data_IF_676500204018
#
_entry.id   IF_676500204018
#
_cell.length_a   1.000
_cell.length_b   1.000
_cell.length_c   1.000
_cell.angle_alpha   90.00
_cell.angle_beta   90.00
_cell.angle_gamma   90.00
#
_symmetry.space_group_name_H-M   'P 1'
#
loop_
_entity.id
_entity.type
_entity.pdbx_description
1 polymer ?
#
# COMPACT_ATOMS: atom_id res chain seq x y z
N UNK A 1 -6.29 24.84 17.43
CA UNK A 1 -5.46 24.18 18.78
C UNK A 1 -5.05 22.90 18.18
N UNK A 2 -3.76 22.69 18.20
CA UNK A 2 -2.97 21.54 17.62
C UNK A 2 -3.13 20.49 18.94
N UNK A 3 -3.33 19.72 18.21
CA UNK A 3 -3.24 18.05 19.62
C UNK A 3 -2.38 17.19 18.71
N UNK A 4 -1.04 16.83 19.56
CA UNK A 4 -0.23 15.77 19.43
C UNK A 4 -0.42 14.63 20.40
N UNK A 5 -0.52 13.39 19.30
CA UNK A 5 -0.70 12.21 20.28
C UNK A 5 0.76 11.02 19.53
N UNK A 6 1.33 10.42 20.67
CA UNK A 6 1.87 9.37 20.35
C UNK A 6 1.09 8.02 19.56
N UNK A 7 2.00 7.83 18.58
CA UNK A 7 0.86 6.42 18.30
C UNK A 7 1.60 4.96 18.10
N UNK A 8 2.77 5.50 19.56
CA UNK A 8 3.55 4.29 20.12
C UNK A 8 3.66 4.46 21.61
N UNK A 9 4.28 3.47 22.13
CA UNK A 9 4.52 3.56 23.57
C UNK A 9 5.79 4.81 23.24
N UNK A 10 6.08 5.64 24.19
CA UNK A 10 7.28 6.53 24.28
C UNK A 10 7.61 6.05 25.90
N UNK A 11 9.24 6.19 26.00
CA UNK A 11 9.22 5.55 27.65
C UNK A 11 9.54 7.14 27.86
N UNK A 12 9.71 6.85 29.32
CA UNK A 12 9.96 8.14 30.24
C UNK A 12 11.42 8.67 29.56
N UNK A 13 11.35 9.82 29.36
CA UNK A 13 13.11 10.67 29.06
C UNK A 13 13.23 10.34 27.79
N UNK A 14 12.18 9.91 26.95
CA UNK A 14 12.91 9.12 25.31
C UNK A 14 12.35 11.03 24.12
N UNK A 15 13.08 10.81 23.58
CA UNK A 15 12.81 11.99 22.69
C UNK A 15 11.33 11.71 21.90
N UNK A 16 10.55 12.98 21.95
CA UNK A 16 9.30 12.89 21.50
C UNK A 16 9.86 13.63 19.52
N UNK A 17 9.80 12.49 18.88
CA UNK A 17 10.16 12.84 17.59
C UNK A 17 8.82 12.84 16.14
N UNK A 18 8.53 13.69 15.51
CA UNK A 18 7.53 13.86 14.32
C UNK A 18 8.61 13.68 12.90
N UNK A 19 7.62 12.94 12.03
CA UNK A 19 7.69 13.01 10.81
C UNK A 19 7.48 13.95 10.03
N UNK A 20 8.44 14.41 9.51
CA UNK A 20 8.33 16.17 8.65
C UNK A 20 8.00 15.80 7.37
N UNK A 21 8.11 14.66 6.89
CA UNK A 21 8.27 13.83 5.35
C UNK A 21 6.78 12.57 5.23
N UNK A 22 7.20 12.38 3.70
CA UNK A 22 6.49 11.21 3.97
C UNK A 22 6.95 9.46 5.16
N UNK A 23 6.38 9.03 5.30
CA UNK A 23 6.29 7.93 5.87
C UNK A 23 6.69 6.48 5.09
N UNK A 24 7.45 5.27 5.81
CA UNK A 24 7.60 4.37 5.03
C UNK A 24 6.00 3.43 4.43
N UNK A 25 5.84 2.74 3.04
CA UNK A 25 4.89 2.99 2.52
C UNK A 25 4.00 3.85 1.32
N UNK A 26 4.13 5.36 2.24
CA UNK A 26 3.87 6.28 1.48
C UNK A 26 4.91 6.91 0.18
N UNK A 27 6.34 6.72 0.56
CA UNK A 27 6.89 6.36 -0.79
C UNK A 27 8.39 5.88 -0.17
N UNK A 28 9.21 5.52 -0.94
CA UNK A 28 10.41 4.48 -1.26
C UNK A 28 11.59 5.49 -0.58
N UNK A 29 12.36 4.89 -0.19
CA UNK A 29 13.84 5.44 0.76
C UNK A 29 14.52 6.41 -0.47
N UNK A 30 14.42 6.26 -1.72
CA UNK A 30 15.42 7.51 -2.10
C UNK A 30 14.42 8.88 -2.10
N UNK A 31 13.01 8.77 -2.85
CA UNK A 31 12.15 9.60 -2.69
C UNK A 31 11.84 10.27 -1.11
N UNK A 32 11.69 9.52 -0.19
CA UNK A 32 12.01 10.37 1.26
C UNK A 32 13.49 10.95 1.17
N UNK A 33 14.04 10.55 1.14
CA UNK A 33 15.66 11.41 1.87
C UNK A 33 15.51 12.74 0.30
N UNK A 34 15.13 12.68 -0.74
CA UNK A 34 15.34 13.61 -1.49
C UNK A 34 14.25 14.73 -0.85
N UNK A 35 13.08 14.19 -1.02
CA UNK A 35 11.93 15.02 -0.19
C UNK A 35 12.67 16.15 0.87
N UNK A 36 13.35 15.20 2.11
CA UNK A 36 13.65 15.67 3.14
C UNK A 36 14.94 16.27 2.87
N UNK A 37 15.75 16.43 1.76
CA UNK A 37 17.24 17.17 1.84
C UNK A 37 16.82 18.37 0.41
N UNK A 38 15.84 18.27 -0.14
CA UNK A 38 15.10 19.41 -0.84
C UNK A 38 14.48 20.34 -0.08
N UNK A 39 13.48 19.99 1.01
CA UNK A 39 12.83 20.83 1.38
C UNK A 39 13.12 21.13 2.88
N UNK A 40 14.23 20.67 3.75
CA UNK A 40 14.53 20.40 4.82
C UNK A 40 16.04 20.53 4.76
N UNK A 41 17.19 20.24 3.93
CA UNK A 41 18.68 20.13 3.66
C UNK A 41 18.97 19.36 4.98
N UNK A 42 18.41 18.26 4.67
CA UNK A 42 18.85 17.27 6.05
C UNK A 42 18.52 16.09 5.41
N UNK A 43 19.68 14.77 5.47
CA UNK A 43 19.34 13.79 5.07
C UNK A 43 18.74 12.52 6.31
N UNK A 44 17.77 11.98 6.52
CA UNK A 44 17.18 11.51 7.56
C UNK A 44 17.97 10.25 7.82
N UNK A 45 18.26 10.03 9.10
CA UNK A 45 19.19 8.77 9.75
C UNK A 45 18.19 7.87 10.91
N UNK A 46 16.71 8.30 11.10
CA UNK A 46 15.77 7.61 11.60
C UNK A 46 16.25 6.02 11.31
N UNK A 47 15.36 4.86 11.98
CA UNK A 47 15.62 3.49 12.10
C UNK A 47 14.90 3.35 10.62
N UNK A 48 13.82 3.70 10.17
CA UNK A 48 13.14 3.51 8.97
C UNK A 48 14.13 4.25 7.48
N UNK A 49 15.38 4.80 7.54
CA UNK A 49 15.81 5.10 6.61
C UNK A 49 17.31 4.99 6.94
N UNK A 50 17.80 4.28 7.74
CA UNK A 50 18.92 3.89 7.83
C UNK A 50 18.83 2.46 7.83
N UNK A 51 17.82 1.32 7.41
CA UNK A 51 17.62 0.15 6.69
C UNK A 51 16.65 0.11 5.74
N UNK A 52 16.49 -0.68 4.69
CA UNK A 52 15.79 -0.73 3.80
C UNK A 52 14.56 -1.34 3.87
N UNK A 53 13.29 -0.44 4.19
CA UNK A 53 12.17 -1.63 3.93
C UNK A 53 11.74 -2.54 3.09
N UNK A 54 11.19 -3.49 2.98
CA UNK A 54 10.47 -4.55 2.17
C UNK A 54 9.54 -3.57 1.74
N UNK A 55 8.40 -2.28 1.85
CA UNK A 55 7.79 -1.72 0.83
C UNK A 55 8.78 -0.52 -0.01
N UNK A 56 9.53 -0.26 0.61
CA UNK A 56 10.70 0.36 -0.18
C UNK A 56 11.31 -0.44 -1.70
N UNK A 57 11.52 -1.79 -1.57
CA UNK A 57 11.65 -2.50 -2.75
C UNK A 57 10.29 -2.67 -3.76
N UNK A 58 8.81 -2.81 -2.98
CA UNK A 58 8.19 -3.41 -3.90
C UNK A 58 7.13 -1.72 -4.27
N UNK A 59 7.40 -0.76 -3.57
CA UNK A 59 6.35 -0.08 -3.48
C UNK A 59 6.11 0.74 -5.03
N UNK A 60 6.91 0.93 -5.51
CA UNK A 60 7.17 1.44 -7.08
C UNK A 60 8.11 0.59 -8.05
N UNK A 61 8.03 -1.22 -7.73
CA UNK A 61 8.87 -2.33 -8.38
C UNK A 61 7.91 -2.46 -9.50
N UNK A 62 8.81 -2.53 -10.83
CA UNK A 62 8.07 -3.64 -12.01
C UNK A 62 7.89 -5.36 -11.57
N UNK A 63 7.22 -5.97 -12.06
CA UNK A 63 7.50 -7.14 -12.19
C UNK A 63 8.32 -7.59 -12.49
N UNK A 64 9.07 -8.80 -12.42
CA UNK A 64 10.05 -9.80 -13.27
C UNK A 64 8.63 -10.16 -14.26
N UNK A 65 9.60 -10.50 -15.59
CA UNK A 65 8.74 -10.85 -16.75
C UNK A 65 8.68 -12.49 -16.90
N UNK A 66 9.38 -13.14 -16.16
CA UNK A 66 9.28 -14.50 -15.26
C UNK A 66 7.96 -14.81 -15.10
N UNK A 67 7.67 -15.80 -15.34
CA UNK A 67 5.69 -15.56 -14.81
C UNK A 67 5.86 -15.95 -13.27
N UNK A 68 6.28 -17.29 -13.16
CA UNK A 68 6.84 -17.97 -12.04
C UNK A 68 8.24 -17.00 -11.08
N UNK A 69 8.48 -16.17 -11.07
CA UNK A 69 8.81 -15.36 -10.14
C UNK A 69 8.56 -14.12 -9.89
N UNK A 70 8.13 -14.24 -8.52
CA UNK A 70 7.94 -13.05 -7.73
C UNK A 70 9.15 -11.69 -7.29
N UNK A 71 9.75 -11.76 -7.96
CA UNK A 71 11.03 -10.89 -8.16
C UNK A 71 10.56 -9.26 -8.22
N UNK A 72 11.37 -8.10 -7.75
CA UNK A 72 11.02 -7.12 -8.00
C UNK A 72 12.17 -6.80 -9.20
N UNK A 73 11.69 -5.93 -10.04
CA UNK A 73 12.45 -5.03 -10.95
C UNK A 73 12.44 -3.45 -10.50
N UNK A 74 13.52 -2.43 -10.21
CA UNK A 74 13.50 -1.46 -9.84
C UNK A 74 13.90 -0.44 -10.84
N UNK A 75 13.49 0.69 -10.91
CA UNK A 75 14.14 1.94 -11.68
C UNK A 75 15.18 2.55 -11.38
N UNK A 76 15.98 2.24 -9.70
CA UNK A 76 16.52 3.50 -9.57
C UNK A 76 17.44 3.13 -9.25
N UNK A 77 17.82 1.63 -8.82
CA UNK A 77 19.32 1.68 -7.96
C UNK A 77 20.22 0.41 -8.21
N UNK A 78 21.43 0.58 -8.52
CA UNK A 78 21.87 -0.65 -8.44
C UNK A 78 22.08 -1.22 -6.81
N UNK A 79 21.92 -2.53 -7.45
CA UNK A 79 22.16 -2.96 -6.18
C UNK A 79 23.33 -3.93 -5.96
N UNK A 80 24.12 -3.55 -4.97
CA UNK A 80 25.58 -4.71 -4.55
C UNK A 80 24.83 -5.99 -3.64
N UNK A 81 24.90 -6.91 -3.69
CA UNK A 81 25.32 -8.09 -2.82
C UNK A 81 26.20 -8.01 -2.33
N UNK A 82 26.37 -8.03 -0.93
CA UNK A 82 27.64 -8.11 -0.53
C UNK A 82 27.80 -9.54 0.28
N UNK A 83 26.79 -10.05 1.57
CA UNK A 83 26.24 -10.85 1.73
C UNK A 83 24.96 -11.86 1.50
N UNK A 84 25.00 -12.66 2.29
CA UNK A 84 23.59 -13.36 1.51
C UNK A 84 22.20 -13.42 2.70
N UNK A 85 22.76 -12.19 3.32
CA UNK A 85 21.29 -11.01 4.13
C UNK A 85 21.69 -9.32 3.89
N UNK A 86 22.44 -9.17 2.85
CA UNK A 86 23.10 -7.40 3.23
C UNK A 86 23.03 -7.01 1.56
N UNK A 87 22.09 -6.58 1.37
CA UNK A 87 21.75 -6.21 -0.24
C UNK A 87 22.35 -4.66 0.17
N UNK A 88 23.44 -3.74 -0.45
CA UNK A 88 23.86 -2.33 -0.62
C UNK A 88 22.99 -1.69 -1.54
N UNK A 89 22.26 -0.53 -1.64
CA UNK A 89 21.42 -0.07 -2.50
C UNK A 89 22.67 1.33 -2.90
N UNK A 90 22.79 1.18 -4.01
CA UNK A 90 23.91 2.37 -3.97
C UNK A 90 22.98 3.52 -5.08
N UNK A 91 22.68 4.69 -4.73
CA UNK A 91 21.90 5.53 -5.34
C UNK A 91 22.66 6.58 -5.34
N UNK A 92 22.90 7.76 -6.00
CA UNK A 92 23.68 8.76 -6.57
C UNK A 92 23.89 9.67 -4.83
N UNK A 93 23.64 9.24 -4.00
CA UNK A 93 23.57 10.19 -2.53
C UNK A 93 23.67 9.10 -1.42
N UNK A 94 23.45 8.34 -1.04
CA UNK A 94 23.35 7.21 0.09
C UNK A 94 23.68 5.96 -0.12
N UNK A 95 23.99 5.10 0.56
CA UNK A 95 24.39 3.77 0.65
C UNK A 95 23.39 3.34 2.02
N UNK A 96 22.57 2.23 1.68
CA UNK A 96 21.48 1.85 3.34
C UNK A 96 22.05 -0.10 3.37
N UNK A 97 21.85 -0.03 4.02
CA UNK A 97 21.49 -1.91 3.99
C UNK A 97 20.02 -2.52 4.07
N UNK A 98 19.99 -3.58 3.65
CA UNK A 98 19.12 -4.06 4.02
C UNK A 98 19.26 -5.06 4.76
N UNK A 99 18.93 -5.11 6.51
CA UNK A 99 18.74 -5.74 6.96
C UNK A 99 17.10 -6.83 6.90
N UNK A 100 17.46 -7.85 6.51
CA UNK A 100 15.72 -8.65 6.12
C UNK A 100 16.07 -8.36 7.87
N UNK A 101 14.29 -8.38 8.03
CA UNK A 101 13.44 -8.52 9.22
C UNK A 101 13.80 -9.71 9.68
N UNK A 102 14.29 -10.40 11.09
CA UNK A 102 13.81 -11.70 11.95
C UNK A 102 12.45 -10.92 12.03
N UNK A 103 11.58 -11.44 10.88
CA UNK A 103 10.17 -10.83 11.04
C UNK A 103 9.91 -11.27 12.26
N UNK A 104 8.97 -10.60 13.03
CA UNK A 104 7.76 -11.26 14.08
C UNK A 104 7.26 -12.07 13.57
N UNK A 105 6.67 -13.44 14.07
CA UNK A 105 5.74 -14.07 13.90
C UNK A 105 4.00 -14.02 12.95
N UNK A 106 3.94 -12.55 12.63
CA UNK A 106 2.80 -12.02 12.18
C UNK A 106 3.18 -11.81 10.51
N UNK A 107 3.93 -11.68 10.18
CA UNK A 107 4.79 -11.74 8.58
C UNK A 107 5.23 -12.75 8.07
N UNK A 108 4.24 -13.80 8.06
CA UNK A 108 5.14 -14.72 7.12
C UNK A 108 5.11 -14.92 5.73
N UNK A 109 3.99 -14.38 5.24
CA UNK A 109 4.10 -14.16 3.73
C UNK A 109 5.07 -13.08 2.92
N UNK A 110 5.77 -12.16 4.05
CA UNK A 110 6.98 -11.17 3.41
C UNK A 110 7.94 -11.85 3.71
N UNK A 111 8.28 -12.71 4.43
CA UNK A 111 9.02 -13.36 4.75
C UNK A 111 9.76 -14.21 3.46
N UNK A 112 8.75 -15.09 2.73
CA UNK A 112 9.06 -16.04 1.85
C UNK A 112 9.54 -14.88 0.84
N UNK A 113 8.65 -13.80 0.09
CA UNK A 113 8.98 -12.68 -0.72
C UNK A 113 10.07 -12.41 -0.92
N UNK A 114 10.78 -11.48 0.43
CA UNK A 114 11.57 -11.05 0.89
C UNK A 114 13.03 -12.28 0.66
N UNK A 115 12.59 -13.24 0.84
CA UNK A 115 14.07 -14.70 0.98
C UNK A 115 13.77 -14.97 -0.52
N UNK A 116 12.72 -15.19 -1.36
CA UNK A 116 12.80 -15.17 -3.14
C UNK A 116 13.41 -14.05 -3.81
N UNK A 117 13.36 -12.76 -3.17
CA UNK A 117 14.37 -11.63 -4.02
C UNK A 117 15.98 -12.18 -3.41
N UNK A 118 16.08 -12.59 -2.48
CA UNK A 118 17.74 -12.82 -2.10
C UNK A 118 18.25 -14.37 -2.60
N UNK A 119 17.61 -14.90 -3.04
CA UNK A 119 18.26 -16.49 -3.50
C UNK A 119 18.84 -16.68 -4.08
N UNK A 120 19.89 -17.66 -3.17
CA UNK A 120 21.69 -18.36 -2.99
C UNK A 120 21.49 -18.51 -3.94
N UNK A 121 22.20 -17.12 -5.02
CA UNK A 121 24.07 -17.57 -5.60
C UNK A 121 24.69 -16.96 -4.74
N UNK A 122 25.93 -17.90 -4.26
CA UNK A 122 27.07 -16.34 -3.22
C UNK A 122 28.07 -16.24 -4.54
N UNK A 123 27.69 -15.51 -5.36
CA UNK A 123 28.76 -14.62 -6.34
C UNK A 123 27.61 -13.50 -6.26
N UNK A 124 28.56 -12.31 -5.54
CA UNK A 124 28.61 -11.01 -5.34
C UNK A 124 27.55 -10.53 -7.09
N UNK A 125 26.28 -9.75 -7.32
CA UNK A 125 25.75 -9.60 -8.39
C UNK A 125 25.69 -8.56 -7.92
N UNK A 126 26.18 -7.33 -9.32
CA UNK A 126 25.80 -5.89 -9.78
C UNK A 126 24.30 -6.16 -10.37
N UNK A 127 23.48 -5.86 -9.51
CA UNK A 127 22.40 -5.99 -10.29
C UNK A 127 22.26 -4.16 -10.74
N UNK A 128 22.03 -4.08 -12.39
CA UNK A 128 21.86 -2.82 -12.54
C UNK A 128 20.19 -2.80 -13.31
N UNK A 129 19.71 -1.46 -13.07
CA UNK A 129 18.74 -1.39 -13.44
C UNK A 129 17.56 -2.05 -14.65
N UNK A 130 16.63 -2.43 -14.12
CA UNK A 130 15.68 -3.18 -15.12
C UNK A 130 16.08 -4.84 -15.40
N UNK A 131 16.97 -4.89 -14.78
CA UNK A 131 16.97 -6.22 -14.15
C UNK A 131 16.40 -6.89 -12.66
N UNK A 132 15.49 -7.83 -12.56
CA UNK A 132 15.24 -8.75 -11.53
C UNK A 132 16.13 -9.16 -10.24
N UNK A 133 15.49 -8.59 -9.45
CA UNK A 133 16.55 -9.36 -7.92
C UNK A 133 16.52 -10.40 -7.78
N UNK A 134 15.88 -10.89 -8.13
CA UNK A 134 15.53 -12.83 -7.84
C UNK A 134 16.16 -13.67 -8.93
N UNK A 135 16.07 -12.94 -10.40
CA UNK A 135 16.48 -14.00 -11.33
C UNK A 135 17.00 -13.45 -12.58
N UNK A 136 17.49 -11.97 -12.28
CA UNK A 136 18.05 -11.67 -13.34
C UNK A 136 17.80 -11.40 -14.47
N UNK A 137 16.27 -11.66 -14.74
CA UNK A 137 15.50 -11.48 -16.17
C UNK A 137 15.63 -9.85 -16.27
N UNK A 138 15.84 -9.58 -17.67
CA UNK A 138 15.74 -7.79 -18.39
C UNK A 138 14.10 -7.84 -18.28
N UNK A 139 13.36 -6.23 -18.02
CA UNK A 139 12.38 -6.09 -18.72
C UNK A 139 12.94 -4.36 -18.82
N UNK A 140 12.43 -3.92 -19.78
CA UNK A 140 11.87 -2.35 -20.66
C UNK A 140 11.39 -1.55 -19.79
N UNK A 141 12.24 -0.93 -18.90
CA UNK A 141 11.71 0.52 -17.89
C UNK A 141 11.12 1.38 -18.70
N UNK A 142 11.76 1.83 -19.91
CA UNK A 142 10.89 2.83 -20.02
C UNK A 142 9.50 2.92 -20.98
N UNK A 143 9.32 1.57 -21.79
CA UNK A 143 8.56 1.00 -22.31
C UNK A 143 7.25 1.00 -20.69
N UNK A 144 7.93 -0.12 -19.49
CA UNK A 144 7.03 -0.41 -18.66
C UNK A 144 6.41 0.81 -17.70
N UNK A 145 7.34 2.25 -17.69
CA UNK A 145 6.31 3.17 -17.29
C UNK A 145 5.70 3.96 -18.06
N UNK A 146 5.75 3.98 -19.24
CA UNK A 146 4.87 4.29 -20.50
C UNK A 146 3.86 3.48 -20.26
N UNK A 147 3.81 2.82 -20.20
CA UNK A 147 2.48 1.38 -20.61
C UNK A 147 1.19 1.40 -18.67
N UNK A 148 2.38 1.65 -18.16
CA UNK A 148 1.67 1.77 -16.22
C UNK A 148 0.91 3.20 -16.38
N UNK A 149 1.52 4.02 -16.83
CA UNK A 149 0.99 5.92 -16.73
C UNK A 149 -0.31 5.74 -17.44
N UNK A 150 -0.15 5.29 -18.53
CA UNK A 150 -1.43 5.22 -19.59
C UNK A 150 -2.76 4.24 -19.21
N UNK A 151 -1.65 2.85 -18.76
CA UNK A 151 -3.09 2.09 -17.80
C UNK A 151 -3.72 2.45 -16.91
N UNK A 152 -2.79 3.50 -16.07
CA UNK A 152 -3.74 4.65 -14.99
C UNK A 152 -4.20 5.89 -15.39
N UNK A 153 -3.60 5.97 -16.10
CA UNK A 153 -5.05 7.16 -16.72
C UNK A 153 -6.26 6.36 -17.49
N UNK A 154 -6.03 5.56 -17.98
CA UNK A 154 -7.55 5.30 -18.28
C UNK A 154 -8.69 4.81 -16.84
N UNK A 155 -7.91 4.13 -16.32
CA UNK A 155 -8.48 4.20 -14.54
C UNK A 155 -8.83 5.22 -13.92
N UNK A 156 -8.02 6.10 -14.30
CA UNK A 156 -8.33 7.51 -13.54
C UNK A 156 -9.37 8.32 -14.14
N UNK A 157 -9.79 8.27 -15.59
CA UNK A 157 -10.67 8.34 -16.67
C UNK A 157 -11.85 8.23 -16.28
N UNK A 158 -12.30 6.68 -16.09
CA UNK A 158 -13.07 6.31 -15.75
C UNK A 158 -14.10 6.89 -14.06
N UNK A 159 -12.72 6.90 -13.30
CA UNK A 159 -13.46 7.89 -11.71
C UNK A 159 -14.04 9.02 -12.14
N UNK A 160 -13.29 9.48 -12.89
CA UNK A 160 -13.51 11.26 -12.95
C UNK A 160 -14.58 11.41 -13.94
N UNK A 161 -14.79 10.36 -15.27
CA UNK A 161 -16.11 10.60 -16.17
C UNK A 161 -17.56 9.77 -15.44
N UNK A 162 -17.43 9.07 -14.23
CA UNK A 162 -18.68 8.83 -13.27
C UNK A 162 -19.51 10.23 -13.14
N UNK A 163 -20.44 10.48 -13.57
CA UNK A 163 -21.35 11.24 -13.67
C UNK A 163 -22.85 10.79 -12.97
N UNK A 164 -23.90 11.38 -12.26
CA UNK A 164 -25.07 10.56 -12.10
C UNK A 164 -25.80 10.23 -13.26
N UNK A 165 -25.19 10.16 -14.71
CA UNK A 165 -26.24 9.88 -15.60
C UNK A 165 -25.72 8.28 -15.95
N UNK A 166 -25.06 7.59 -15.27
CA UNK A 166 -24.26 6.49 -15.56
C UNK A 166 -23.15 6.44 -16.02
N UNK A 167 -22.17 5.30 -16.29
CA UNK A 167 -21.39 5.08 -16.74
C UNK A 167 -21.06 4.37 -18.60
N UNK A 168 -20.81 4.44 -19.61
CA UNK A 168 -20.42 3.60 -20.53
C UNK A 168 -20.39 2.16 -20.20
N UNK A 169 -20.65 1.25 -20.45
CA UNK A 169 -19.79 -0.09 -19.97
C UNK A 169 -18.39 -0.12 -20.68
N UNK A 170 -18.30 0.61 -22.10
CA UNK A 170 -17.03 0.52 -22.58
C UNK A 170 -16.07 1.38 -21.66
N UNK A 171 -16.60 2.49 -20.72
CA UNK A 171 -15.31 2.82 -20.03
C UNK A 171 -14.94 2.09 -18.93
N UNK A 172 -16.08 0.63 -18.30
CA UNK A 172 -15.30 -0.05 -17.46
C UNK A 172 -14.77 -1.30 -17.77
N UNK A 173 -15.23 -1.50 -19.02
CA UNK A 173 -14.25 -2.58 -20.01
C UNK A 173 -12.71 -1.79 -20.15
N UNK A 174 -12.44 -0.79 -20.49
CA UNK A 174 -11.48 -0.60 -21.03
C UNK A 174 -10.47 0.06 -19.53
N UNK A 175 -11.31 -0.12 -18.32
CA UNK A 175 -10.32 0.13 -17.26
C UNK A 175 -10.17 -1.17 -16.77
N UNK A 176 -10.90 -2.31 -16.41
CA UNK A 176 -10.66 -3.49 -16.02
C UNK A 176 -9.25 -4.33 -17.06
N UNK A 177 -9.48 -3.82 -18.17
CA UNK A 177 -8.12 -4.63 -19.52
C UNK A 177 -7.01 -3.57 -18.67
N UNK A 178 -7.56 -2.29 -18.55
CA UNK A 178 -6.10 -1.40 -18.05
C UNK A 178 -5.14 -1.96 -16.66
N UNK A 179 -5.99 -2.73 -15.70
CA UNK A 179 -5.66 -2.70 -14.37
C UNK A 179 -5.14 -4.24 -14.76
N UNK A 180 -5.69 -5.30 -15.85
CA UNK A 180 -4.89 -5.88 -15.76
C UNK A 180 -3.59 -6.23 -16.40
N UNK A 181 -3.16 -5.16 -17.14
CA UNK A 181 -2.16 -4.71 -18.00
C UNK A 181 -1.31 -4.31 -16.66
N UNK A 182 -1.74 -3.75 -15.60
CA UNK A 182 -0.94 -2.80 -14.69
C UNK A 182 -0.95 -4.00 -14.10
N UNK A 183 -1.12 -5.21 -13.64
CA UNK A 183 -0.61 -6.40 -13.14
C UNK A 183 0.05 -7.29 -13.65
N UNK A 184 0.17 -7.23 -15.13
CA UNK A 184 1.00 -7.92 -15.88
C UNK A 184 3.02 -6.87 -15.17
N UNK A 185 2.74 -5.63 -15.58
CA UNK A 185 3.96 -4.56 -15.18
C UNK A 185 3.76 -4.42 -14.16
N UNK A 186 3.49 -3.98 -13.53
CA UNK A 186 4.07 -3.58 -11.48
C UNK A 186 3.79 -4.98 -10.95
N UNK A 187 4.84 -4.88 -10.10
CA UNK A 187 4.41 -5.46 -8.92
C UNK A 187 3.35 -5.75 -8.29
N UNK A 188 3.19 -6.84 -7.96
CA UNK A 188 1.51 -7.44 -7.31
C UNK A 188 0.96 -6.26 -5.89
N UNK A 189 2.93 -6.04 -5.58
CA UNK A 189 2.30 -5.30 -4.43
C UNK A 189 2.57 -4.03 -4.66
N UNK A 190 2.51 -3.48 -5.37
CA UNK A 190 3.13 -2.43 -5.72
C UNK A 190 2.06 -1.46 -5.31
N UNK A 191 2.35 0.31 -4.79
CA UNK A 191 1.07 1.16 -4.63
C UNK A 191 0.19 1.65 -5.95
N UNK A 192 1.23 1.67 -6.94
CA UNK A 192 -0.03 1.89 -8.28
C UNK A 192 -0.98 0.67 -8.42
N UNK A 193 -0.71 -0.40 -7.94
CA UNK A 193 -1.72 -1.84 -8.27
C UNK A 193 -2.89 -1.40 -6.98
N UNK A 194 -2.66 -1.07 -5.73
CA UNK A 194 -3.64 -0.94 -5.02
C UNK A 194 -4.52 0.38 -4.99
N UNK A 195 -3.61 1.33 -5.58
CA UNK A 195 -4.67 2.57 -6.48
C UNK A 195 -5.45 2.23 -7.36
N UNK A 196 -5.03 1.47 -8.00
CA UNK A 196 -5.89 0.95 -9.46
C UNK A 196 -7.00 0.33 -8.61
N UNK A 197 -6.81 -0.28 -7.95
CA UNK A 197 -7.97 -1.16 -7.35
C UNK A 197 -8.80 -0.35 -6.04
N UNK A 198 -8.39 0.27 -5.62
CA UNK A 198 -8.96 1.27 -5.18
C UNK A 198 -10.14 2.20 -5.72
N UNK A 199 -9.70 2.76 -6.80
CA UNK A 199 -10.14 4.14 -8.56
C UNK A 199 -11.46 2.62 -9.02
N UNK A 200 -11.31 1.42 -9.19
CA UNK A 200 -11.90 0.92 -9.84
C UNK A 200 -13.05 0.74 -8.65
N UNK A 201 -13.13 0.32 -7.25
CA UNK A 201 -13.69 -0.49 -6.47
C UNK A 201 -14.97 1.23 -5.96
N UNK A 202 -14.18 2.60 -6.15
CA UNK A 202 -14.49 3.82 -5.59
C UNK A 202 -15.93 4.00 -7.37
N UNK A 203 -15.52 3.65 -8.25
CA UNK A 203 -16.49 3.24 -9.16
C UNK A 203 -17.18 2.61 -9.63
N UNK A 204 -17.39 1.42 -9.09
CA UNK A 204 -18.02 0.67 -8.74
C UNK A 204 -19.39 0.72 -7.97
N UNK A 205 -18.63 1.55 -6.96
CA UNK A 205 -19.81 2.22 -5.31
C UNK A 205 -20.61 2.91 -6.32
N UNK A 206 -20.17 4.02 -7.51
CA UNK A 206 -21.21 4.78 -7.96
C UNK A 206 -21.96 4.21 -8.81
N UNK A 207 -21.98 3.35 -9.37
CA UNK A 207 -22.84 2.80 -10.55
C UNK A 207 -23.89 1.90 -9.58
N UNK A 208 -23.92 1.47 -8.50
CA UNK A 208 -24.14 0.33 -7.65
C UNK A 208 -23.91 -0.95 -7.35
N UNK A 209 -22.93 -1.11 -7.96
CA UNK A 209 -22.18 -2.52 -8.23
C UNK A 209 -21.48 -2.94 -7.17
N UNK A 210 -21.82 -3.19 -5.81
CA UNK A 210 -21.11 -2.84 -4.32
C UNK A 210 -21.03 -4.39 -4.02
N UNK A 211 -20.63 -5.90 -5.13
CA UNK A 211 -20.25 -7.17 -4.49
C UNK A 211 -18.85 -6.79 -5.26
N UNK A 212 -18.81 -5.98 -6.46
CA UNK A 212 -17.61 -5.83 -7.26
C UNK A 212 -16.76 -4.89 -6.55
N UNK A 213 -17.78 -3.64 -5.85
CA UNK A 213 -16.58 -2.69 -5.80
C UNK A 213 -15.91 -3.13 -4.04
N UNK A 214 -16.78 -4.33 -3.10
CA UNK A 214 -15.72 -5.36 -2.27
C UNK A 214 -14.77 -5.82 -2.29
N UNK A 215 -14.71 -7.03 -3.64
CA UNK A 215 -13.49 -7.29 -4.26
C UNK A 215 -12.56 -6.27 -4.35
N UNK A 216 -12.91 -5.46 -5.40
CA UNK A 216 -11.55 -4.33 -5.38
C UNK A 216 -11.33 -3.94 -3.88
N UNK A 217 -12.13 -2.88 -3.08
CA UNK A 217 -11.43 -2.67 -1.96
C UNK A 217 -10.56 -3.40 -1.41
N UNK A 218 -10.93 -5.00 -1.19
CA UNK A 218 -10.51 -6.17 -0.23
C UNK A 218 -8.95 -6.02 -0.85
N UNK A 219 -8.70 -6.59 -2.28
CA UNK A 219 -7.66 -6.29 -3.27
C UNK A 219 -7.13 -5.25 -2.55
N UNK A 220 -7.20 -3.82 -3.09
CA UNK A 220 -6.54 -2.71 -2.09
C UNK A 220 -5.80 -2.84 -0.52
N UNK A 221 -6.75 -3.28 0.06
CA UNK A 221 -5.98 -3.66 1.23
C UNK A 221 -5.21 -4.35 1.42
N UNK A 222 -4.83 -5.94 0.90
CA UNK A 222 -4.40 -6.81 0.54
C UNK A 222 -2.94 -6.45 0.74
N UNK A 223 -3.07 -5.42 -0.65
CA UNK A 223 -1.48 -4.88 -0.95
C UNK A 223 -1.25 -3.85 -0.04
N UNK A 224 -2.00 -2.85 0.68
CA UNK A 224 -1.44 -2.30 1.60
C UNK A 224 -1.14 -2.70 2.69
N UNK A 225 -1.55 -3.56 3.75
CA UNK A 225 -1.03 -4.04 4.80
C UNK A 225 0.51 -4.80 4.02
N UNK A 226 1.36 -5.17 2.92
CA UNK A 226 2.20 -5.40 2.94
C UNK A 226 3.07 -3.66 2.62
N UNK A 227 2.52 -2.52 2.26
CA UNK A 227 3.26 -1.32 2.73
C UNK A 227 3.43 -0.71 3.81
N UNK A 228 2.46 -0.77 4.65
CA UNK A 228 2.14 -0.29 5.74
C UNK A 228 2.03 -1.29 7.12
N UNK A 229 2.63 -0.55 8.04
CA UNK A 229 2.30 -1.18 9.65
C UNK A 229 0.43 -1.63 9.67
N UNK A 230 0.29 -2.66 10.58
CA UNK A 230 -1.19 -2.86 10.33
C UNK A 230 -1.79 -1.40 10.94
N UNK A 231 -1.41 -1.44 11.88
CA UNK A 231 -2.28 0.24 12.47
C UNK A 231 -2.19 1.48 12.09
N UNK A 232 -1.66 1.37 10.74
CA UNK A 232 -1.24 3.02 9.71
C UNK A 232 -2.69 3.37 9.23
N UNK A 233 -3.18 4.43 9.41
CA UNK A 233 -3.91 5.30 9.15
C UNK A 233 -4.47 4.85 7.55
N UNK A 234 -3.81 4.80 6.81
CA UNK A 234 -4.30 4.30 5.55
C UNK A 234 -5.02 3.37 5.48
N UNK A 235 -4.51 2.14 6.04
CA UNK A 235 -5.28 0.87 6.42
C UNK A 235 -6.67 1.38 7.02
N UNK A 236 -7.02 2.08 8.52
CA UNK A 236 -8.16 2.68 8.52
C UNK A 236 -8.84 3.19 7.70
N UNK A 237 -8.33 4.57 6.64
CA UNK A 237 -9.32 4.85 5.77
C UNK A 237 -9.47 4.13 4.61
N UNK A 238 -9.14 2.47 4.35
CA UNK A 238 -9.86 1.59 3.15
C UNK A 238 -10.47 1.28 3.92
N UNK A 239 -10.57 0.75 5.50
CA UNK A 239 -11.32 -0.46 6.03
C UNK A 239 -12.46 0.47 6.35
N UNK A 240 -12.78 2.06 6.16
CA UNK A 240 -13.99 2.91 6.42
C UNK A 240 -15.26 2.60 5.25
N UNK A 241 -14.08 2.56 3.54
CA UNK A 241 -15.09 2.57 2.23
C UNK A 241 -15.03 1.12 2.89
N UNK A 242 -14.71 -0.23 2.96
CA UNK A 242 -14.83 -1.88 2.74
C UNK A 242 -16.37 -1.32 3.74
N UNK A 243 -16.39 -0.83 4.84
CA UNK A 243 -17.33 -1.19 5.86
C UNK A 243 -18.82 -0.15 5.37
N UNK A 244 -18.58 1.06 4.63
CA UNK A 244 -19.53 1.60 4.04
C UNK A 244 -20.25 0.52 2.67
N UNK A 245 -19.22 -0.46 1.86
CA UNK A 245 -19.44 -1.07 1.14
C UNK A 245 -20.50 -2.49 1.64
N UNK A 246 -20.25 -2.62 2.57
CA UNK A 246 -20.65 -3.85 3.38
C UNK A 246 -22.28 -3.48 3.87
N UNK A 247 -22.13 -2.18 4.41
CA UNK A 247 -23.50 -2.12 4.79
C UNK A 247 -24.76 -1.56 3.54
N UNK A 248 -24.11 -1.59 2.62
CA UNK A 248 -24.75 -1.56 0.92
C UNK A 248 -24.97 -2.91 0.84
N UNK A 249 -24.60 -3.77 1.12
CA UNK A 249 -24.97 -5.12 0.58
C UNK A 249 -25.24 -6.11 2.08
N UNK A 250 -25.78 -5.38 2.82
CA UNK A 250 -26.23 -5.97 4.18
C UNK A 250 -25.69 -6.61 5.17
N UNK A 251 -24.23 -6.72 4.17
CA UNK A 251 -23.30 -7.37 5.74
C UNK A 251 -22.81 -7.08 6.84
N UNK A 252 -24.34 -6.72 7.64
CA UNK A 252 -24.18 -5.83 9.18
C UNK A 252 -22.97 -7.06 9.52
N UNK A 253 -22.54 -7.86 10.31
CA UNK A 253 -21.84 -8.74 10.47
C UNK A 253 -20.52 -8.40 9.88
N UNK A 254 -19.70 -8.65 8.70
CA UNK A 254 -18.83 -8.16 8.64
C UNK A 254 -18.41 -6.57 8.36
N UNK A 255 -19.39 -5.64 8.35
CA UNK A 255 -19.48 -4.31 8.51
C UNK A 255 -18.99 -3.92 10.15
N UNK A 256 -19.62 -4.51 10.76
CA UNK A 256 -19.28 -4.15 12.23
C UNK A 256 -17.78 -4.99 12.81
N UNK A 257 -17.41 -5.94 12.14
CA UNK A 257 -15.94 -6.19 12.72
C UNK A 257 -15.13 -5.33 11.81
N UNK A 258 -15.32 -4.77 10.49
CA UNK A 258 -15.04 -3.65 9.47
C UNK A 258 -14.15 -2.29 10.37
N UNK A 259 -15.61 -2.21 11.56
CA UNK A 259 -15.95 -0.52 12.11
C UNK A 259 -15.35 -0.90 12.99
N UNK A 260 -15.24 -1.90 13.54
CA UNK A 260 -14.60 -1.89 15.23
C UNK A 260 -12.82 -2.20 14.43
N UNK A 261 -12.14 -2.21 13.66
CA UNK A 261 -10.88 -2.58 13.62
C UNK A 261 -10.25 -0.77 12.93
N UNK A 262 -11.52 -0.07 12.09
CA UNK A 262 -11.63 1.42 12.03
C UNK A 262 -11.52 2.44 13.21
N UNK A 263 -12.32 1.91 14.33
CA UNK A 263 -12.48 2.17 15.46
C UNK A 263 -10.71 2.22 16.11
N UNK A 264 -10.33 0.89 16.73
CA UNK A 264 -8.77 0.82 16.82
C UNK A 264 -8.17 1.93 16.48
N UNK A 265 -7.85 2.06 14.82
CA UNK A 265 -6.29 2.44 13.85
C UNK A 265 -7.68 4.14 14.22
N UNK A 266 -8.60 4.18 14.33
CA UNK A 266 -8.85 5.90 14.07
C UNK A 266 -8.61 6.92 15.85
N UNK A 267 -8.67 5.52 16.92
CA UNK A 267 -8.68 6.10 18.29
C UNK A 267 -7.11 5.75 18.46
N UNK A 268 -6.11 5.06 17.66
CA UNK A 268 -5.08 5.65 17.96
C UNK A 268 -4.23 7.03 17.55
N UNK A 269 -4.89 7.49 16.37
CA UNK A 269 -4.71 8.96 15.91
C UNK A 269 -5.11 9.93 16.24
N UNK A 270 -6.82 9.79 16.61
CA UNK A 270 -7.03 10.54 16.61
C UNK A 270 -7.76 11.43 18.58
N UNK A 271 -7.43 9.69 19.18
CA UNK A 271 -8.58 9.59 20.50
C UNK A 271 -9.79 9.94 20.64
N UNK A 272 -10.32 10.56 21.52
CA UNK A 272 -11.41 11.00 22.02
C UNK A 272 -12.27 11.66 21.29
N UNK A 273 -11.15 12.48 20.40
CA UNK A 273 -11.72 13.52 19.42
C UNK A 273 -12.43 12.52 17.72
N UNK A 274 -12.28 11.18 17.60
CA UNK A 274 -12.72 10.48 16.45
C UNK A 274 -13.64 10.81 16.07
N UNK A 275 -14.83 10.91 17.30
CA UNK A 275 -16.30 10.91 16.56
C UNK A 275 -16.43 12.34 15.85
N UNK A 276 -15.95 13.14 16.52
CA UNK A 276 -16.01 14.77 16.28
C UNK A 276 -15.64 14.73 14.30
N UNK A 277 -14.34 14.34 14.55
CA UNK A 277 -14.01 14.46 13.23
C UNK A 277 -14.58 13.19 11.82
N UNK A 278 -14.99 12.02 12.70
CA UNK A 278 -15.49 11.05 11.95
C UNK A 278 -16.88 10.52 12.14
N UNK A 279 -17.89 11.76 12.13
CA UNK A 279 -19.55 11.81 12.78
C UNK A 279 -19.82 10.70 11.84
N UNK A 280 -19.45 9.82 11.23
CA UNK A 280 -19.92 8.76 10.18
C UNK A 280 -20.05 7.63 10.95
N UNK A 281 -18.88 7.39 11.83
CA UNK A 281 -18.65 5.94 12.23
C UNK A 281 -19.37 5.71 13.06
N UNK A 282 -20.77 6.56 14.02
CA UNK A 282 -21.35 6.13 15.33
C UNK A 282 -22.68 6.12 14.19
N UNK A 283 -22.89 6.87 12.72
CA UNK A 283 -23.83 6.35 11.93
C UNK A 283 -23.69 4.83 11.28
N UNK A 284 -22.54 4.21 10.77
CA UNK A 284 -22.39 3.21 10.28
C UNK A 284 -22.35 1.83 11.42
N UNK A 285 -22.55 2.51 12.99
CA UNK A 285 -22.12 1.49 13.73
C UNK A 285 -23.54 1.19 14.41
N UNK A 286 -24.22 1.94 14.37
CA UNK A 286 -25.68 1.84 14.65
C UNK A 286 -26.78 1.36 13.28
N UNK A 287 -26.40 1.75 12.24
CA UNK A 287 -26.87 0.92 10.99
C UNK A 287 -26.30 -0.55 11.73
N UNK A 288 -25.47 -0.79 11.14
CA UNK A 288 -25.04 -2.70 11.49
C UNK A 288 -25.34 -3.10 13.03
N UNK A 289 -25.89 -1.79 14.02
CA UNK A 289 -26.53 -3.10 15.38
C UNK A 289 -27.59 -3.21 15.05
N UNK A 290 -28.45 -2.27 14.36
CA UNK A 290 -30.24 -2.00 14.43
C UNK A 290 -30.61 -3.32 13.32
N UNK A 291 -29.93 -3.85 12.48
CA UNK A 291 -30.14 -4.89 11.91
C UNK A 291 -29.71 -6.44 12.03
N UNK A 292 -28.91 -6.43 13.21
CA UNK A 292 -28.82 -7.49 14.02
C UNK A 292 -29.77 -8.12 15.11
N UNK A 293 -30.49 -6.78 15.74
CA UNK A 293 -31.41 -7.00 16.52
C UNK A 293 -32.65 -7.36 16.10
N UNK A 294 -32.49 -7.19 14.58
CA UNK A 294 -34.18 -7.59 13.71
C UNK A 294 -33.96 -9.22 13.68
N UNK A 295 -32.82 -9.56 12.92
CA UNK A 295 -32.28 -10.72 12.71
C UNK A 295 -32.72 -12.05 13.47
N UNK A 296 -32.03 -11.66 14.88
CA UNK A 296 -32.42 -12.20 16.04
C UNK A 296 -33.73 -12.21 16.80
N UNK A 297 -34.74 -11.92 16.50
CA UNK A 297 -36.21 -11.74 17.21
C UNK A 297 -37.00 -12.77 16.31
N UNK A 298 -36.71 -13.09 15.30
CA UNK A 298 -37.34 -14.12 14.93
C UNK A 298 -37.31 -15.76 15.17
#
# INVERSE_FOLDING_TARGET
MLLIRSTEFVPAWHPLELSYGPQVGQLDLQDRQNLLEEQYSFKCQCSSCSELNFSDLIINAFRCPKADCLGVVSHVSHYKKIEDDLLQVSGASYSCRLSLPVVSKHKMGISKVAHMLIKENGVTCDIGPGYCLSCGCYRDLEFSVTASNSAMFNIQMLKDSITSKGVPDILISDALESLSHLKMIRHPYSKVVAQAEDNIAEAYVRIGEFERAMNHCIASIEILEKLYPAEHIVIGHELMKLASIQLSLDDHAAALSSIKQVEAIFSLYYGSHMTKIFPYIEAFKREAESLLEETNSV
#
